data_IF_241610506124
#
_entry.id   IF_241610506124
#
_cell.length_a   1.000
_cell.length_b   1.000
_cell.length_c   1.000
_cell.angle_alpha   90.00
_cell.angle_beta   90.00
_cell.angle_gamma   90.00
#
_symmetry.space_group_name_H-M   'P 1'
#
loop_
_entity.id
_entity.type
_entity.pdbx_description
1 polymer ?
#
# COMPACT_ATOMS: atom_id res chain seq x y z
N UNK A 1 -20.91 6.87 -46.91
CA UNK A 1 -20.51 7.13 -45.49
C UNK A 1 -18.65 6.94 -46.04
N UNK A 2 -17.52 7.09 -46.07
CA UNK A 2 -16.16 7.03 -45.98
C UNK A 2 -15.91 6.54 -44.69
N UNK A 3 -15.11 5.56 -43.88
CA UNK A 3 -14.53 5.46 -43.02
C UNK A 3 -13.63 6.37 -42.47
N UNK A 4 -13.36 7.14 -41.53
CA UNK A 4 -12.02 8.19 -41.41
C UNK A 4 -11.01 7.49 -41.24
N UNK A 5 -9.50 7.89 -41.73
CA UNK A 5 -8.67 7.57 -41.72
C UNK A 5 -7.84 6.82 -40.11
N UNK A 6 -7.30 5.58 -39.90
CA UNK A 6 -6.84 5.84 -38.66
C UNK A 6 -5.34 6.08 -38.86
N UNK A 7 -5.05 7.35 -37.01
CA UNK A 7 -4.00 7.65 -36.79
C UNK A 7 -3.55 6.64 -36.07
N UNK A 8 -2.24 6.20 -36.14
CA UNK A 8 -1.63 5.31 -35.10
C UNK A 8 -0.95 6.01 -34.43
N UNK A 9 -1.36 5.80 -33.10
CA UNK A 9 -0.09 6.67 -31.75
C UNK A 9 0.97 6.31 -32.32
N UNK A 10 2.01 7.67 -31.35
CA UNK A 10 3.12 8.13 -31.79
C UNK A 10 4.00 6.88 -30.72
N UNK A 11 3.91 5.71 -30.61
CA UNK A 11 4.77 5.33 -29.60
C UNK A 11 5.27 3.73 -30.50
N UNK A 12 4.02 3.24 -31.13
CA UNK A 12 4.62 2.15 -32.17
C UNK A 12 5.36 2.56 -33.39
N UNK A 13 5.60 3.67 -34.11
CA UNK A 13 6.42 3.93 -34.72
C UNK A 13 8.38 3.80 -33.72
N UNK A 14 8.40 3.84 -32.57
CA UNK A 14 9.80 3.93 -31.83
C UNK A 14 9.76 2.69 -31.52
N UNK A 15 8.88 1.33 -32.03
CA UNK A 15 9.56 -0.13 -31.85
C UNK A 15 10.12 -0.45 -32.61
N UNK A 16 9.73 0.03 -33.85
CA UNK A 16 10.43 -0.57 -35.30
C UNK A 16 12.02 -0.45 -35.48
N UNK A 17 12.37 0.62 -34.69
CA UNK A 17 13.74 1.32 -34.96
C UNK A 17 14.61 0.05 -34.86
N UNK A 18 15.67 -0.38 -35.33
CA UNK A 18 16.84 -1.17 -34.98
C UNK A 18 17.97 -0.90 -34.46
N UNK A 19 17.78 0.54 -33.80
CA UNK A 19 19.19 1.02 -33.28
C UNK A 19 19.42 1.18 -32.06
N UNK A 20 18.68 0.11 -31.31
CA UNK A 20 18.90 0.14 -29.72
C UNK A 20 19.73 -1.28 -29.27
N UNK A 21 20.26 -2.19 -30.15
CA UNK A 21 21.00 -2.62 -29.04
C UNK A 21 22.02 -2.50 -28.20
N UNK A 22 21.50 -2.71 -26.96
CA UNK A 22 22.02 -2.23 -25.78
C UNK A 22 22.96 -3.86 -25.60
N UNK A 23 24.07 -3.62 -26.49
CA UNK A 23 25.49 -4.80 -25.87
C UNK A 23 25.33 -4.60 -24.36
N UNK A 24 25.37 -5.28 -23.25
CA UNK A 24 26.08 -5.22 -22.32
C UNK A 24 25.08 -4.96 -20.94
N UNK A 25 24.18 -6.15 -20.68
CA UNK A 25 23.48 -6.22 -19.25
C UNK A 25 24.04 -7.64 -18.68
N UNK A 26 25.49 -7.59 -18.11
CA UNK A 26 26.33 -8.49 -17.31
C UNK A 26 27.26 -8.02 -16.24
N UNK A 27 27.43 -6.62 -16.16
CA UNK A 27 28.04 -6.58 -14.83
C UNK A 27 27.34 -5.82 -14.04
N UNK A 28 27.57 -5.75 -12.87
CA UNK A 28 26.87 -5.72 -11.31
C UNK A 28 27.92 -4.17 -11.27
N UNK A 29 27.24 -2.80 -11.96
CA UNK A 29 27.91 -1.69 -11.05
C UNK A 29 28.43 -1.68 -9.90
N UNK A 30 30.01 -1.41 -10.01
CA UNK A 30 30.38 -1.37 -8.79
C UNK A 30 29.61 -0.12 -7.62
N UNK A 31 29.54 -0.68 -6.36
CA UNK A 31 28.41 0.00 -5.44
C UNK A 31 29.44 1.64 -5.62
N UNK A 32 28.89 2.61 -5.20
CA UNK A 32 29.41 3.69 -4.67
C UNK A 32 30.18 4.21 -3.26
N UNK A 33 31.21 4.62 -3.31
CA UNK A 33 32.10 4.29 -1.65
C UNK A 33 30.89 5.50 -0.72
N UNK A 34 30.35 6.29 -1.46
CA UNK A 34 29.59 6.76 0.05
C UNK A 34 28.53 5.95 0.28
N UNK A 35 28.09 4.78 -0.32
CA UNK A 35 26.89 3.61 0.25
C UNK A 35 27.72 2.95 1.47
N UNK A 36 28.97 3.18 2.11
CA UNK A 36 29.58 2.51 3.12
C UNK A 36 29.68 2.97 4.64
N UNK A 37 29.53 2.43 5.38
CA UNK A 37 29.88 3.09 6.76
C UNK A 37 31.41 3.36 7.15
N UNK A 38 31.60 3.97 8.13
CA UNK A 38 32.95 4.66 8.11
C UNK A 38 33.84 3.25 7.97
N UNK A 39 33.54 2.35 8.37
CA UNK A 39 34.89 1.10 8.46
C UNK A 39 34.74 0.58 6.90
N UNK A 40 34.10 0.97 5.92
CA UNK A 40 34.37 0.22 4.37
C UNK A 40 33.14 -0.42 4.45
N UNK A 41 32.59 -0.86 4.92
CA UNK A 41 31.70 -2.25 5.01
C UNK A 41 30.34 -1.63 4.42
N UNK A 42 29.70 -2.83 3.78
CA UNK A 42 28.31 -2.82 3.96
C UNK A 42 27.75 -2.75 4.75
N UNK A 43 26.52 -1.68 5.20
CA UNK A 43 25.62 -1.86 6.21
C UNK A 43 25.01 -3.33 6.26
N UNK A 44 24.69 -4.12 7.04
CA UNK A 44 23.64 -5.19 6.95
C UNK A 44 22.72 -4.69 6.53
N UNK A 45 22.14 -5.10 5.51
CA UNK A 45 20.88 -4.93 4.85
C UNK A 45 19.74 -4.77 6.19
N UNK A 46 19.36 -5.94 6.86
CA UNK A 46 18.96 -6.07 7.85
C UNK A 46 18.58 -4.93 9.14
N UNK A 47 19.77 -4.69 9.18
CA UNK A 47 19.86 -3.26 10.14
C UNK A 47 19.92 -2.30 10.11
N UNK A 48 19.83 -1.57 8.73
CA UNK A 48 19.29 -0.54 8.07
C UNK A 48 17.80 -0.11 7.83
N UNK A 49 16.95 -1.75 7.46
CA UNK A 49 15.90 -1.64 7.13
C UNK A 49 15.08 -1.47 8.36
N UNK A 50 15.21 -1.85 9.63
CA UNK A 50 14.50 -0.96 11.16
C UNK A 50 14.63 -0.04 11.50
N UNK A 51 15.97 0.71 11.24
CA UNK A 51 16.55 2.18 11.69
C UNK A 51 15.21 3.01 10.88
N UNK A 52 15.19 2.22 9.30
CA UNK A 52 14.38 3.14 8.46
C UNK A 52 12.67 2.71 8.77
N UNK A 53 12.98 2.05 9.06
CA UNK A 53 11.52 1.40 9.45
C UNK A 53 10.74 2.40 10.61
N UNK A 54 11.60 2.06 11.28
CA UNK A 54 11.43 3.51 12.72
C UNK A 54 10.85 4.59 12.40
N UNK A 55 11.82 5.27 11.43
CA UNK A 55 11.35 6.72 11.26
C UNK A 55 10.39 7.19 10.83
N UNK A 56 9.61 6.04 10.22
CA UNK A 56 8.15 6.53 9.66
C UNK A 56 7.46 5.56 10.13
N UNK A 57 7.57 4.65 11.30
CA UNK A 57 6.86 4.45 12.51
C UNK A 57 6.20 5.35 14.02
N UNK A 58 5.18 4.39 13.98
CA UNK A 58 4.16 5.80 15.23
C UNK A 58 4.20 4.68 16.37
N UNK A 59 5.36 4.75 17.26
CA UNK A 59 4.45 4.04 18.44
C UNK A 59 3.73 4.39 19.68
N UNK A 60 3.16 2.92 19.85
CA UNK A 60 1.98 2.78 21.23
C UNK A 60 0.52 3.13 20.34
N UNK A 61 0.86 2.69 19.01
CA UNK A 61 -0.32 3.11 18.29
C UNK A 61 -0.70 1.99 17.04
N UNK A 62 -1.86 0.76 17.38
CA UNK A 62 -1.91 0.14 16.34
C UNK A 62 -2.85 0.59 15.16
N UNK A 63 -3.28 -0.38 14.17
CA UNK A 63 -4.74 0.49 13.03
C UNK A 63 -5.59 -0.94 13.34
N UNK A 64 -6.88 -0.06 13.52
CA UNK A 64 -8.06 -1.29 13.88
C UNK A 64 -9.16 -1.01 12.48
N UNK A 65 -9.92 -1.90 12.26
CA UNK A 65 -9.54 -3.46 13.02
C UNK A 65 -8.49 -4.34 12.64
N UNK A 66 -7.88 -5.00 13.84
CA UNK A 66 -7.01 -5.90 14.01
C UNK A 66 -7.53 -7.09 12.96
N UNK A 67 -6.64 -8.20 12.69
CA UNK A 67 -7.33 -8.98 11.76
C UNK A 67 -7.90 -9.28 10.66
N UNK A 68 -8.19 -8.41 9.81
CA UNK A 68 -8.83 -8.22 8.64
C UNK A 68 -7.74 -8.81 7.47
N UNK A 69 -6.30 -8.97 8.00
CA UNK A 69 -5.70 -10.24 7.28
C UNK A 69 -5.09 -11.23 8.18
N UNK A 70 -4.90 -12.41 7.88
CA UNK A 70 -4.47 -13.82 8.99
C UNK A 70 -3.43 -12.88 9.77
N UNK A 71 -3.59 -13.20 11.10
CA UNK A 71 -2.12 -12.59 12.25
C UNK A 71 -1.10 -13.59 11.30
N UNK A 72 0.04 -13.74 11.61
CA UNK A 72 1.34 -13.59 11.02
C UNK A 72 2.33 -13.15 12.51
N UNK A 73 3.53 -13.99 12.56
CA UNK A 73 4.35 -13.61 13.30
C UNK A 73 6.22 -13.35 12.26
N UNK A 74 5.94 -12.31 12.35
CA UNK A 74 7.37 -11.74 12.04
C UNK A 74 8.62 -11.75 12.52
N UNK A 75 9.58 -11.44 12.45
CA UNK A 75 10.82 -11.27 12.94
C UNK A 75 11.53 -10.17 13.94
N UNK A 76 10.75 -8.71 13.03
CA UNK A 76 11.06 -7.30 13.48
C UNK A 76 10.05 -6.83 12.56
N UNK A 77 9.58 -5.59 13.29
CA UNK A 77 8.83 -4.87 12.41
C UNK A 77 9.67 -4.04 11.26
N UNK A 78 10.53 -4.23 10.54
CA UNK A 78 10.97 -4.11 9.17
C UNK A 78 10.36 -5.32 8.08
N UNK A 79 10.47 -6.56 8.84
CA UNK A 79 9.71 -7.83 7.64
C UNK A 79 7.93 -7.51 8.26
N UNK A 80 7.53 -7.48 9.38
CA UNK A 80 6.36 -6.89 8.98
C UNK A 80 5.88 -5.70 8.08
N UNK A 81 6.41 -4.84 8.28
CA UNK A 81 6.61 -3.44 7.32
C UNK A 81 6.30 -4.26 5.50
N UNK A 82 7.72 -4.86 4.69
CA UNK A 82 7.54 -5.67 3.92
C UNK A 82 6.88 -6.38 3.21
N UNK A 83 6.28 -7.51 4.67
CA UNK A 83 5.17 -7.72 4.43
C UNK A 83 3.75 -7.24 4.18
N UNK A 84 3.73 -6.11 4.72
CA UNK A 84 2.32 -5.36 4.31
C UNK A 84 3.00 -4.76 3.12
N UNK A 85 3.73 -4.14 2.36
CA UNK A 85 4.18 -3.70 1.04
C UNK A 85 4.16 -4.47 -0.01
N UNK A 86 4.21 -5.94 0.26
CA UNK A 86 3.85 -6.97 -0.80
C UNK A 86 2.26 -7.34 -0.51
N UNK A 87 1.67 -7.60 0.32
CA UNK A 87 0.43 -7.55 0.26
C UNK A 87 -0.96 -6.66 -0.21
N UNK A 88 -1.68 -7.07 -1.57
CA UNK A 88 -2.58 -6.35 -2.10
C UNK A 88 -3.43 -5.83 -1.09
N UNK A 89 -3.54 -4.10 -1.16
CA UNK A 89 -4.87 -3.72 -0.30
C UNK A 89 -4.23 -3.43 1.00
N UNK A 90 -3.17 -3.95 1.47
CA UNK A 90 -2.31 -3.11 2.91
C UNK A 90 -2.02 -1.91 2.36
N UNK A 91 -2.61 -1.10 3.56
CA UNK A 91 -1.60 0.02 3.87
C UNK A 91 -1.14 0.81 5.01
N UNK A 92 -1.39 -0.46 6.33
CA UNK A 92 -0.81 -0.05 6.90
C UNK A 92 -0.43 -1.42 7.96
N UNK A 93 0.86 -1.40 8.88
CA UNK A 93 1.07 -2.32 9.50
C UNK A 93 1.27 -1.90 10.79
N UNK A 94 0.45 -3.11 11.80
CA UNK A 94 0.51 -3.04 13.34
C UNK A 94 1.68 -4.31 13.64
N UNK A 95 2.34 -3.60 14.16
CA UNK A 95 3.41 -4.81 15.03
C UNK A 95 3.67 -5.06 16.44
N UNK A 96 3.05 -5.81 17.04
CA UNK A 96 3.28 -6.12 18.78
C UNK A 96 4.67 -6.56 18.94
N UNK A 97 5.25 -5.85 19.30
CA UNK A 97 7.40 -6.03 19.80
C UNK A 97 7.11 -7.39 20.83
N UNK A 98 5.82 -7.59 22.04
CA UNK A 98 6.15 -8.30 23.14
C UNK A 98 6.06 -10.22 21.77
N UNK A 99 5.01 -10.09 21.48
CA UNK A 99 4.62 -11.56 20.62
C UNK A 99 4.97 -11.66 19.59
N UNK A 100 5.72 -10.49 18.73
CA UNK A 100 6.36 -10.58 17.23
C UNK A 100 4.76 -10.55 16.60
N UNK A 101 3.86 -9.84 16.95
CA UNK A 101 2.33 -10.60 15.91
C UNK A 101 2.32 -9.10 15.10
N UNK A 102 2.30 -9.24 13.70
CA UNK A 102 2.34 -8.29 12.69
C UNK A 102 1.08 -9.02 11.88
N UNK A 103 0.08 -7.66 12.49
CA UNK A 103 -1.22 -7.64 11.70
C UNK A 103 -1.01 -6.30 10.53
N UNK A 104 -2.03 -7.12 9.36
CA UNK A 104 -1.87 -5.46 8.09
C UNK A 104 -3.50 -5.31 8.50
N UNK A 105 -3.43 -3.79 7.81
CA UNK A 105 -4.67 -3.08 7.65
C UNK A 105 -4.49 -2.26 6.42
N UNK A 106 -5.88 -2.45 5.92
CA UNK A 106 -6.68 -1.66 5.25
C UNK A 106 -6.33 -0.45 4.92
N UNK A 107 -6.39 0.21 4.08
CA UNK A 107 -6.30 2.18 3.98
C UNK A 107 -7.60 2.72 4.83
N UNK A 108 -9.06 2.15 4.69
CA UNK A 108 -9.75 2.43 5.65
C UNK A 108 -9.60 2.32 7.23
N UNK A 109 -8.06 1.44 8.07
CA UNK A 109 -8.53 1.37 9.18
C UNK A 109 -8.12 2.59 10.16
N UNK A 110 -8.59 2.47 10.89
CA UNK A 110 -8.47 3.63 11.72
C UNK A 110 -7.37 3.83 13.07
N UNK A 111 -6.49 4.47 13.66
CA UNK A 111 -5.24 4.52 14.63
C UNK A 111 -6.00 4.74 16.07
N UNK A 112 -5.52 3.62 16.71
CA UNK A 112 -5.89 3.40 18.15
C UNK A 112 -4.99 3.48 18.55
N UNK A 113 -4.56 4.94 19.69
CA UNK A 113 -3.52 5.15 20.41
C UNK A 113 -3.76 4.46 21.22
N UNK A 114 -2.76 4.60 22.64
CA UNK A 114 -2.53 4.27 23.65
C UNK A 114 -2.55 2.26 23.81
N UNK A 115 -1.90 2.01 22.21
CA UNK A 115 -1.56 0.63 22.56
C UNK A 115 -0.37 0.31 22.72
N UNK A 116 -0.26 0.04 24.08
CA UNK A 116 1.22 -0.76 24.44
C UNK A 116 2.10 -1.62 23.69
N UNK A 117 3.18 -1.68 23.61
CA UNK A 117 4.15 -2.70 22.42
C UNK A 117 3.77 -2.67 21.42
N UNK A 118 3.28 -1.92 20.78
CA UNK A 118 2.80 -1.62 19.66
C UNK A 118 3.41 -0.68 18.74
N UNK A 119 4.15 -0.91 17.50
CA UNK A 119 5.06 -0.21 16.69
C UNK A 119 3.80 -0.36 14.84
N UNK A 120 3.47 0.30 14.57
CA UNK A 120 2.92 1.02 13.22
C UNK A 120 3.02 1.93 12.47
N UNK A 121 3.00 1.79 10.88
CA UNK A 121 3.21 2.48 10.50
C UNK A 121 2.58 2.49 8.68
N UNK A 122 3.15 2.84 7.54
CA UNK A 122 3.23 2.72 5.96
C UNK A 122 3.26 1.79 5.28
N UNK A 123 3.07 0.77 4.44
CA UNK A 123 4.25 -0.46 3.70
C UNK A 123 5.51 -0.01 3.36
N UNK A 124 5.57 1.73 3.03
CA UNK A 124 7.09 2.00 3.75
C UNK A 124 7.22 3.19 4.31
N UNK A 125 8.39 3.79 4.02
CA UNK A 125 9.11 4.90 4.35
C UNK A 125 8.74 6.09 3.15
N UNK A 126 9.76 6.06 2.21
CA UNK A 126 9.88 6.36 1.25
C UNK A 126 9.44 6.77 0.10
N UNK A 127 8.92 7.36 -0.47
CA UNK A 127 7.52 7.75 -1.45
C UNK A 127 7.96 6.62 -3.19
N UNK A 128 9.11 6.28 -3.20
CA UNK A 128 10.25 5.74 -4.30
C UNK A 128 9.65 4.02 -3.56
N UNK A 129 9.01 3.99 -2.39
CA UNK A 129 9.11 2.73 -1.70
C UNK A 129 7.94 2.00 -2.23
N UNK A 130 7.21 2.97 -1.43
CA UNK A 130 5.17 2.86 -1.64
C UNK A 130 5.27 3.17 -3.25
N UNK A 131 4.31 1.94 -3.13
CA UNK A 131 3.63 1.43 -4.98
C UNK A 131 2.63 2.83 -5.19
N UNK A 132 2.57 3.22 -6.44
CA UNK A 132 1.86 3.61 -7.14
C UNK A 132 0.43 3.13 -7.15
N UNK A 133 0.00 1.88 -6.70
CA UNK A 133 -1.56 1.83 -6.46
C UNK A 133 -1.65 2.24 -4.88
N UNK A 134 -1.10 2.08 -3.78
CA UNK A 134 -1.15 2.40 -2.88
C UNK A 134 -1.03 4.10 -2.27
N UNK A 135 -0.55 4.90 -3.33
CA UNK A 135 -0.67 6.36 -3.37
C UNK A 135 -2.04 6.30 -3.96
N UNK A 136 -2.28 6.16 -4.74
CA UNK A 136 -3.64 6.38 -5.89
C UNK A 136 -4.44 5.80 -4.41
N UNK A 137 -4.54 4.99 -4.18
CA UNK A 137 -5.52 4.30 -3.42
C UNK A 137 -5.84 5.04 -2.10
N UNK A 138 -4.91 5.87 -1.55
CA UNK A 138 -5.02 7.31 -0.26
C UNK A 138 -5.79 8.61 -0.66
N UNK A 139 -5.25 8.28 -1.93
CA UNK A 139 -5.91 10.09 -2.58
C UNK A 139 -7.16 9.85 -2.53
N UNK A 140 -7.76 8.38 -3.46
CA UNK A 140 -9.08 8.05 -3.54
C UNK A 140 -10.02 7.82 -2.24
N UNK A 141 -9.23 7.87 -1.13
CA UNK A 141 -10.24 7.21 0.13
C UNK A 141 -10.01 9.10 0.72
N UNK A 142 -9.15 10.15 -0.01
CA UNK A 142 -9.33 11.65 0.96
C UNK A 142 -10.54 12.20 0.20
N UNK A 143 -10.49 11.64 -1.27
CA UNK A 143 -11.05 12.46 -2.23
C UNK A 143 -12.74 11.74 -2.62
N UNK A 144 -12.73 10.84 -2.44
CA UNK A 144 -13.84 10.32 -2.74
C UNK A 144 -15.15 9.84 -1.70
N UNK A 145 -14.22 9.86 -0.33
CA UNK A 145 -14.77 9.29 0.79
C UNK A 145 -14.97 9.87 1.82
N UNK A 146 -16.11 9.77 3.09
CA UNK A 146 -16.20 10.36 4.10
C UNK A 146 -15.46 9.63 5.07
N UNK A 147 -14.99 9.82 6.21
CA UNK A 147 -14.14 8.84 7.06
C UNK A 147 -15.45 9.18 8.27
N UNK A 148 -15.57 7.89 9.05
CA UNK A 148 -16.23 7.79 9.96
C UNK A 148 -17.75 8.01 10.05
N UNK A 149 -18.35 7.87 8.62
CA UNK A 149 -19.77 8.44 8.11
C UNK A 149 -20.18 7.03 8.12
N UNK A 150 -21.56 6.96 8.94
CA UNK A 150 -22.31 5.72 8.25
C UNK A 150 -23.91 6.42 7.84
N UNK A 151 -24.11 6.10 6.78
CA UNK A 151 -25.52 6.64 6.32
C UNK A 151 -26.43 5.40 7.08
N UNK A 152 -27.98 6.03 7.85
CA UNK A 152 -28.19 5.63 8.39
C UNK A 152 -29.72 4.74 7.42
N UNK A 153 -29.77 3.55 7.31
CA UNK A 153 -30.87 3.24 6.09
C UNK A 153 -32.23 3.61 6.02
N UNK A 154 -32.44 4.48 5.16
CA UNK A 154 -34.16 4.23 4.59
C UNK A 154 -34.07 2.40 3.78
N UNK A 155 -35.08 1.56 4.75
CA UNK A 155 -35.82 0.45 4.69
C UNK A 155 -35.33 -0.26 3.43
N UNK A 156 -34.41 -1.10 3.23
CA UNK A 156 -34.74 -1.93 2.32
C UNK A 156 -33.35 -2.59 1.72
N UNK A 157 -32.24 -2.87 2.43
CA UNK A 157 -31.42 -3.12 1.65
C UNK A 157 -30.55 -3.92 2.83
N UNK A 158 -30.37 -5.59 2.50
CA UNK A 158 -29.53 -6.50 3.31
C UNK A 158 -27.71 -5.75 2.75
N UNK A 159 -27.18 -6.06 3.93
CA UNK A 159 -25.95 -5.75 3.27
C UNK A 159 -25.01 -6.93 3.07
N UNK A 160 -24.12 -6.49 2.25
CA UNK A 160 -23.19 -7.10 1.60
C UNK A 160 -21.72 -6.83 1.84
N UNK A 161 -20.81 -8.06 1.45
CA UNK A 161 -19.63 -8.69 2.09
C UNK A 161 -18.98 -7.85 0.48
N UNK A 162 -17.90 -7.23 0.62
CA UNK A 162 -17.09 -6.86 -0.06
C UNK A 162 -15.48 -6.62 0.25
N UNK A 163 -14.83 -6.77 -0.55
CA UNK A 163 -13.43 -7.37 -0.33
C UNK A 163 -12.58 -5.71 -0.45
N UNK A 164 -13.11 -4.25 -0.50
CA UNK A 164 -12.95 -2.98 -0.02
C UNK A 164 -13.59 -2.26 -0.55
N UNK A 165 -13.74 -0.97 0.15
CA UNK A 165 -14.70 0.24 0.02
C UNK A 165 -14.47 0.76 -1.49
N UNK A 166 -13.73 0.27 -2.52
CA UNK A 166 -13.59 0.37 -3.96
C UNK A 166 -14.71 -0.57 -4.35
N UNK A 167 -15.07 -1.49 -4.06
CA UNK A 167 -16.10 -2.44 -4.88
C UNK A 167 -17.32 -1.90 -4.03
N UNK A 168 -17.82 -1.41 -3.22
CA UNK A 168 -18.98 -0.73 -2.52
C UNK A 168 -19.05 0.58 -3.49
N UNK A 169 -18.03 1.19 -3.65
CA UNK A 169 -18.33 2.73 -4.51
C UNK A 169 -18.51 2.20 -5.87
N UNK A 170 -17.85 0.96 -6.60
CA UNK A 170 -18.16 0.88 -8.10
C UNK A 170 -19.53 -0.11 -8.23
N UNK A 171 -19.87 -0.76 -6.97
CA UNK A 171 -21.30 -1.15 -7.09
C UNK A 171 -22.30 -0.01 -7.03
N UNK A 172 -22.52 0.71 -5.59
CA UNK A 172 -23.18 2.10 -5.56
C UNK A 172 -23.42 2.76 -7.03
N UNK A 173 -22.42 2.90 -7.93
CA UNK A 173 -22.48 3.32 -9.36
C UNK A 173 -23.01 2.43 -10.16
N UNK A 174 -23.62 1.37 -9.84
CA UNK A 174 -24.22 0.46 -10.73
C UNK A 174 -25.48 -0.10 -10.44
N UNK A 175 -25.55 0.22 -9.21
CA UNK A 175 -27.03 0.33 -8.67
C UNK A 175 -28.33 1.39 -8.79
N UNK A 176 -29.66 1.25 -10.07
CA UNK A 176 -29.94 2.17 -10.03
C UNK A 176 -30.42 2.83 -8.42
N UNK A 177 -30.86 4.08 -8.64
CA UNK A 177 -31.07 5.39 -7.09
C UNK A 177 -30.12 4.80 -6.13
N UNK A 178 -28.71 4.25 -6.56
CA UNK A 178 -27.74 4.42 -4.91
C UNK A 178 -26.97 5.79 -4.97
N UNK A 179 -27.91 6.52 -3.91
CA UNK A 179 -26.91 7.95 -3.74
C UNK A 179 -25.66 8.41 -2.31
N UNK A 180 -25.99 6.70 -1.89
CA UNK A 180 -24.63 6.46 -1.17
C UNK A 180 -24.75 4.99 -0.91
N UNK A 181 -23.83 4.75 0.32
CA UNK A 181 -23.37 3.43 0.59
C UNK A 181 -22.59 3.45 1.61
N UNK A 182 -22.33 3.11 3.09
CA UNK A 182 -21.39 2.91 4.13
C UNK A 182 -20.62 1.67 3.84
N UNK A 183 -19.50 1.38 4.39
CA UNK A 183 -18.45 0.20 4.60
C UNK A 183 -18.00 0.13 5.75
N UNK A 184 -18.37 -0.62 6.67
CA UNK A 184 -17.69 -1.47 7.33
C UNK A 184 -17.35 -2.34 7.67
N UNK A 185 -15.99 -2.50 8.13
CA UNK A 185 -15.16 -3.94 8.96
C UNK A 185 -15.59 -4.93 9.46
#
# INVERSE_FOLDING_TARGET
>A
KAPAPKIDPPWEEARRSPEWKIEGIGQALPNPAWMLDHHGRRPRRHVDNIALTLSCSTKGVSWEPLDTWPLSKELDPSACQARCARTSGCAHFSYWLPGKDCHLQSILASPAPGRWGFLSGPPGCALDRISKKFVIMRLRKHVCFHDMTKYLEGVGSWPIVEDNIFACQKRCRLVDRCAHFTYNF
#
